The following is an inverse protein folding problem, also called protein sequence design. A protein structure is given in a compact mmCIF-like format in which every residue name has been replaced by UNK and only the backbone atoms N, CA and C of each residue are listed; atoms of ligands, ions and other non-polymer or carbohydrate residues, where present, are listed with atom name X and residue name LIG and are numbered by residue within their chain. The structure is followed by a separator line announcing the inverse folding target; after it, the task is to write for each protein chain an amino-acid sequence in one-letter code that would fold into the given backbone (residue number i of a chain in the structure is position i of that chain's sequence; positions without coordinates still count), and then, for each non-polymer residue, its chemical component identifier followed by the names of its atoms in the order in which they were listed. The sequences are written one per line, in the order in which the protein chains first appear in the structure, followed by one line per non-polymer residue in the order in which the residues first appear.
data_IF_877951926395
#
_entry.id   IF_877951926395
#
_cell.length_a   1.000
_cell.length_b   1.000
_cell.length_c   1.000
_cell.angle_alpha   90.00
_cell.angle_beta   90.00
_cell.angle_gamma   90.00
#
_symmetry.space_group_name_H-M   'P 1'
#
loop_
_entity.id
_entity.type
_entity.pdbx_description
1 polymer ?
#
# COMPACT_ATOMS: atom_id res chain seq x y z
N UNK A 1 7.32 7.46 9.86
CA UNK A 1 7.08 8.30 9.53
C UNK A 1 6.58 8.01 8.23
N UNK A 2 5.29 8.99 7.89
CA UNK A 2 4.62 8.86 6.79
C UNK A 2 5.21 9.67 5.93
N UNK A 3 5.24 9.08 4.59
CA UNK A 3 6.47 9.41 3.30
C UNK A 3 4.46 9.44 2.29
N UNK A 4 4.75 10.85 1.83
CA UNK A 4 3.53 10.97 1.17
C UNK A 4 4.11 11.48 -0.51
N UNK A 5 3.69 11.31 -1.21
CA UNK A 5 4.40 11.74 -3.05
C UNK A 5 3.10 12.83 -3.37
N UNK A 6 3.70 13.81 -4.00
CA UNK A 6 2.69 14.98 -4.26
C UNK A 6 3.02 15.81 -5.32
N UNK A 7 2.50 14.94 -6.93
CA UNK A 7 2.64 15.64 -7.77
C UNK A 7 2.62 16.55 -8.54
N UNK A 8 3.68 17.64 -9.18
CA UNK A 8 3.79 18.47 -9.49
C UNK A 8 3.01 19.02 -10.70
N UNK A 9 2.47 18.13 -11.47
CA UNK A 9 2.14 18.49 -12.55
C UNK A 9 0.79 17.51 -13.41
N UNK A 10 -0.35 17.27 -13.83
CA UNK A 10 -1.30 16.41 -14.28
C UNK A 10 -0.46 15.49 -14.84
N UNK A 11 -1.01 14.19 -14.95
CA UNK A 11 -0.29 13.14 -15.72
C UNK A 11 -1.00 11.80 -15.29
N UNK A 12 -0.47 10.78 -15.74
CA UNK A 12 -0.60 9.47 -15.68
C UNK A 12 0.68 9.33 -15.11
N UNK A 13 0.05 8.69 -13.51
CA UNK A 13 1.89 7.92 -12.78
C UNK A 13 1.55 6.64 -12.41
N UNK A 14 2.57 5.84 -12.87
CA UNK A 14 3.10 4.40 -12.15
C UNK A 14 3.36 4.45 -10.51
N UNK A 15 2.05 4.38 -10.08
CA UNK A 15 2.62 3.87 -8.64
C UNK A 15 2.80 2.45 -7.99
N UNK A 16 3.58 2.50 -7.04
CA UNK A 16 4.34 1.03 -6.43
C UNK A 16 4.20 0.94 -5.06
N UNK A 17 3.57 0.33 -4.05
CA UNK A 17 4.19 0.35 -3.03
C UNK A 17 4.26 -1.37 -2.82
N UNK A 18 5.05 -1.23 -1.62
CA UNK A 18 5.46 -2.61 -1.21
C UNK A 18 5.88 -2.77 0.76
N UNK A 19 5.47 -3.77 1.11
CA UNK A 19 5.74 -3.89 2.69
C UNK A 19 5.70 -4.91 2.82
N UNK A 20 7.03 -5.20 3.87
CA UNK A 20 7.47 -6.38 4.76
C UNK A 20 6.34 -6.52 5.82
N UNK A 21 6.20 -7.85 6.12
CA UNK A 21 5.65 -7.96 7.52
C UNK A 21 6.47 -9.36 8.14
N UNK A 22 6.88 -8.97 9.09
CA UNK A 22 7.68 -10.59 10.02
C UNK A 22 6.49 -10.75 11.14
N UNK A 23 6.09 -12.06 11.47
CA UNK A 23 4.98 -11.75 12.29
C UNK A 23 6.16 -12.06 13.92
N UNK A 24 5.19 -11.29 14.62
CA UNK A 24 6.05 -11.15 16.33
C UNK A 24 5.33 -12.55 17.31
N UNK A 25 4.44 -13.28 16.58
CA UNK A 25 3.82 -14.27 17.24
C UNK A 25 3.42 -15.48 16.12
N UNK A 26 4.20 -16.70 16.46
CA UNK A 26 4.04 -17.51 15.37
C UNK A 26 2.45 -18.43 16.03
N UNK A 27 1.99 -18.11 16.69
CA UNK A 27 0.53 -19.08 16.99
C UNK A 27 -0.79 -18.09 16.39
N UNK A 28 -1.00 -16.86 15.78
CA UNK A 28 -2.01 -16.06 15.66
C UNK A 28 -2.25 -16.27 14.23
N UNK A 29 -3.50 -15.62 14.01
CA UNK A 29 -3.80 -15.48 12.18
C UNK A 29 -2.95 -14.31 11.98
N UNK A 30 -2.67 -14.08 10.90
CA UNK A 30 -2.52 -12.44 10.53
C UNK A 30 -2.97 -12.11 8.53
N UNK A 31 -3.41 -10.97 8.53
CA UNK A 31 -3.57 -10.60 7.06
C UNK A 31 -2.44 -9.63 7.19
N UNK A 32 -1.56 -9.14 6.41
CA UNK A 32 -1.00 -8.31 5.30
C UNK A 32 -1.81 -7.80 4.44
N UNK A 33 -2.20 -6.55 4.34
CA UNK A 33 -3.08 -5.57 3.70
C UNK A 33 -1.99 -4.09 3.24
N UNK A 34 -2.33 -4.04 1.90
CA UNK A 34 -1.58 -2.54 1.72
C UNK A 34 -2.29 -1.65 0.50
N UNK A 35 -2.73 -0.83 0.73
CA UNK A 35 -3.81 -0.24 -0.42
C UNK A 35 -2.69 1.28 -0.88
N UNK A 36 -3.31 1.92 -1.81
CA UNK A 36 -3.31 2.84 -2.46
C UNK A 36 -4.10 4.33 -2.17
N UNK A 37 -4.20 5.59 -1.69
CA UNK A 37 -4.76 6.29 -1.45
C UNK A 37 -4.18 7.61 -1.73
N UNK A 38 -5.65 8.55 -2.40
CA UNK A 38 -5.29 9.89 -2.87
C UNK A 38 -6.26 10.63 -2.19
N UNK A 39 -5.82 11.65 -1.72
CA UNK A 39 -6.69 13.02 -1.28
C UNK A 39 -7.11 12.46 0.07
N UNK A 40 -6.61 11.37 0.97
CA UNK A 40 -7.37 10.37 1.54
C UNK A 40 -8.91 9.87 1.76
N UNK A 41 -9.02 9.43 0.63
CA UNK A 41 -10.38 9.21 0.00
C UNK A 41 -10.01 7.33 0.32
N UNK A 42 -11.08 6.36 -0.10
CA UNK A 42 -11.21 5.33 0.46
C UNK A 42 -9.82 4.67 -1.09
N UNK A 43 -9.54 3.47 -0.51
CA UNK A 43 -8.31 2.59 -1.45
C UNK A 43 -8.90 2.64 -2.79
N UNK A 44 -7.81 3.32 -3.62
CA UNK A 44 -8.44 3.25 -5.27
C UNK A 44 -7.69 1.64 -6.04
N UNK A 45 -6.77 1.48 -5.11
CA UNK A 45 -6.15 -0.36 -5.56
C UNK A 45 -5.49 -0.45 -4.08
N UNK A 46 -5.75 -2.32 -3.81
CA UNK A 46 -5.73 -2.64 -3.03
C UNK A 46 -5.10 -4.00 -3.19
N UNK A 47 -4.01 -4.65 -2.03
CA UNK A 47 -3.56 -6.28 -2.67
C UNK A 47 -3.79 -6.31 -1.26
N UNK A 48 -3.90 -7.64 -1.09
CA UNK A 48 -4.02 -8.36 0.65
C UNK A 48 -3.45 -9.74 0.41
N UNK A 49 -2.73 -10.20 1.30
CA UNK A 49 -2.66 -11.43 1.66
C UNK A 49 -3.11 -11.86 3.02
N UNK A 50 -4.03 -13.46 3.11
CA UNK A 50 -4.47 -13.99 4.91
C UNK A 50 -3.70 -15.06 5.16
N UNK A 51 -3.53 -15.50 5.82
CA UNK A 51 -2.91 -16.32 6.69
C UNK A 51 -2.94 -16.65 7.39
N UNK A 52 -3.38 -17.84 8.20
CA UNK A 52 -2.89 -18.76 9.59
C UNK A 52 -1.80 -18.48 10.50
N UNK A 53 -1.43 -19.10 11.24
CA UNK A 53 0.09 -18.71 11.92
C UNK A 53 1.22 -19.18 10.79
N UNK A 54 2.27 -17.89 10.80
CA UNK A 54 2.88 -18.09 9.44
C UNK A 54 4.85 -17.78 10.53
N UNK A 55 5.77 -18.69 10.06
CA UNK A 55 7.04 -18.23 10.59
C UNK A 55 8.14 -18.13 9.29
N UNK A 56 7.17 -16.93 8.44
CA UNK A 56 8.35 -16.59 7.49
C UNK A 56 8.39 -15.16 7.47
N UNK A 57 9.09 -14.08 6.85
CA UNK A 57 8.33 -12.74 6.41
C UNK A 57 7.62 -12.99 5.08
N UNK A 58 6.35 -12.11 5.30
CA UNK A 58 5.70 -12.22 3.86
C UNK A 58 5.99 -10.74 3.06
N UNK A 59 5.74 -10.48 1.54
CA UNK A 59 6.12 -9.40 1.19
C UNK A 59 4.90 -9.12 0.35
N UNK A 60 3.77 -7.66 0.30
CA UNK A 60 3.20 -7.52 0.04
C UNK A 60 3.34 -6.37 -0.78
N UNK A 61 2.64 -6.28 -2.07
CA UNK A 61 3.10 -5.35 -3.46
C UNK A 61 1.44 -4.60 -4.30
N UNK A 62 0.97 -3.56 -4.19
CA UNK A 62 0.26 -3.12 -4.59
C UNK A 62 0.76 -1.94 -5.76
N UNK A 63 -0.32 -2.19 -6.97
CA UNK A 63 0.06 -1.23 -8.21
C UNK A 63 -0.81 -0.37 -9.02
N UNK A 64 -0.93 0.64 -9.13
CA UNK A 64 -2.00 1.21 -10.16
C UNK A 64 -1.14 2.22 -11.16
N UNK A 65 -2.11 2.53 -12.32
CA UNK A 65 -1.42 3.59 -13.33
C UNK A 65 -2.94 4.53 -12.70
N UNK A 66 -2.53 5.31 -12.60
CA UNK A 66 -3.61 6.62 -12.35
C UNK A 66 -3.26 7.95 -12.69
N UNK A 67 -4.40 8.48 -13.05
CA UNK A 67 -4.30 9.96 -13.47
C UNK A 67 -4.69 10.94 -12.76
N UNK A 68 -3.29 12.09 -11.80
CA UNK A 68 -3.22 12.42 -11.04
C UNK A 68 -3.33 13.90 -11.32
N UNK A 69 -3.87 14.69 -10.43
CA UNK A 69 -3.98 16.55 -10.78
C UNK A 69 -2.42 16.79 -9.95
N UNK A 70 -2.14 18.17 -10.12
CA UNK A 70 -0.93 18.44 -9.51
C UNK A 70 -1.76 18.96 -8.19
N UNK A 71 -1.18 18.70 -7.18
CA UNK A 71 -1.51 19.26 -5.71
C UNK A 71 -2.14 17.47 -5.05
N UNK A 72 -2.72 16.52 -6.03
CA UNK A 72 -2.95 15.36 -5.00
C UNK A 72 -2.15 14.26 -4.07
N UNK A 73 -2.51 14.31 -2.97
CA UNK A 73 -1.38 13.41 -2.07
C UNK A 73 -1.77 11.86 -2.29
N UNK A 74 -0.55 11.78 -2.62
CA UNK A 74 -0.50 10.19 -2.55
C UNK A 74 0.17 8.88 -1.21
N UNK A 75 -0.57 8.23 -0.79
CA UNK A 75 -0.36 7.81 0.29
C UNK A 75 0.18 5.99 0.17
N UNK A 76 1.13 5.28 0.32
CA UNK A 76 0.80 3.54 0.40
C UNK A 76 0.52 3.47 1.71
N UNK A 77 -0.77 2.63 2.22
CA UNK A 77 -1.01 2.58 3.26
C UNK A 77 -0.96 0.99 3.67
N UNK A 78 -1.00 0.51 4.84
CA UNK A 78 -0.78 -0.71 5.43
C UNK A 78 -1.37 -1.00 6.43
#
# INVERSE_FOLDING_TARGET
MYVFFIPKTRGVYSVIGTIAFIPNNLNVNYRARVEIRVNGNPAIAIDNDFFGPINFANVVAVSSIIQLNAGDIIEVFA
#
